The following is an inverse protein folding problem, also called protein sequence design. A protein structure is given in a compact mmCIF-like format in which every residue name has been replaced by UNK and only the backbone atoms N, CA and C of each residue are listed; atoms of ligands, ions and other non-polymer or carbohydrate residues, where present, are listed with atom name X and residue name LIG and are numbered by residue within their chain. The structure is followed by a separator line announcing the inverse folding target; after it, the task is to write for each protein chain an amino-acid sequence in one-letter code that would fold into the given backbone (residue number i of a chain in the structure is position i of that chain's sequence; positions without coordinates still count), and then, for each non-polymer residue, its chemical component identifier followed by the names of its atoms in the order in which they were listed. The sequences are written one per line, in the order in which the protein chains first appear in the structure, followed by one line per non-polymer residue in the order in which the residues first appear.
data_IF_430470184931
#
_entry.id   IF_430470184931
#
_cell.length_a   1.000
_cell.length_b   1.000
_cell.length_c   1.000
_cell.angle_alpha   90.00
_cell.angle_beta   90.00
_cell.angle_gamma   90.00
#
_symmetry.space_group_name_H-M   'P 1'
#
loop_
_entity.id
_entity.type
_entity.pdbx_description
1 polymer ?
#
# COMPACT_ATOMS: atom_id res chain seq x y z
N UNK A 1 -10.87 18.72 3.93
CA UNK A 1 -9.89 18.38 4.80
C UNK A 1 -9.86 16.75 4.12
N UNK A 2 -8.82 15.62 4.01
CA UNK A 2 -8.67 14.40 4.26
C UNK A 2 -8.14 14.27 2.58
N UNK A 3 -7.67 12.69 2.90
CA UNK A 3 -7.33 12.28 1.86
C UNK A 3 -7.43 10.88 1.74
N UNK A 4 -8.44 9.83 0.80
CA UNK A 4 -8.81 8.42 0.77
C UNK A 4 -7.96 8.23 -0.26
N UNK A 5 -6.85 7.32 0.41
CA UNK A 5 -6.17 6.24 -0.72
C UNK A 5 -6.66 5.30 -1.38
N UNK A 6 -7.49 4.53 -0.97
CA UNK A 6 -8.56 3.88 -1.08
C UNK A 6 -9.60 4.28 -2.53
N UNK A 7 -10.27 5.25 -2.08
CA UNK A 7 -10.64 6.01 -3.48
C UNK A 7 -9.97 6.41 -4.88
N UNK A 8 -8.82 6.44 -4.35
CA UNK A 8 -7.79 7.34 -5.45
C UNK A 8 -7.06 6.20 -5.78
N UNK A 9 -6.88 4.86 -5.72
CA UNK A 9 -5.82 3.97 -6.20
C UNK A 9 -6.56 4.06 -7.69
N UNK A 10 -7.81 4.10 -8.17
CA UNK A 10 -7.38 3.82 -9.48
C UNK A 10 -7.08 5.15 -10.42
N UNK A 11 -6.68 6.50 -9.64
CA UNK A 11 -6.00 7.23 -10.24
C UNK A 11 -4.44 7.67 -10.29
N UNK A 12 -3.89 7.01 -9.25
CA UNK A 12 -2.77 6.41 -8.57
C UNK A 12 -1.62 6.33 -9.91
N UNK A 13 -0.56 6.25 -10.70
CA UNK A 13 0.46 5.99 -10.94
C UNK A 13 0.51 4.61 -10.90
N UNK A 14 0.63 3.30 -11.06
CA UNK A 14 1.16 2.07 -10.63
C UNK A 14 2.02 1.58 -11.60
N UNK A 15 3.40 1.13 -10.88
CA UNK A 15 4.74 0.64 -11.72
C UNK A 15 5.30 -0.18 -10.94
N UNK A 16 5.82 -1.14 -11.74
CA UNK A 16 7.24 -2.43 -11.08
C UNK A 16 8.47 -1.89 -12.19
N UNK A 17 9.12 -2.92 -11.31
CA UNK A 17 10.03 -2.93 -12.35
C UNK A 17 10.31 -3.16 -13.50
N UNK A 18 8.76 -3.84 -14.31
CA UNK A 18 8.69 -4.40 -15.53
C UNK A 18 7.89 -2.98 -15.99
N UNK A 19 8.01 -2.36 -15.71
CA UNK A 19 6.99 -0.74 -16.62
C UNK A 19 5.40 -0.66 -15.64
N UNK A 20 4.84 0.18 -16.69
CA UNK A 20 3.52 0.57 -16.30
C UNK A 20 2.76 -0.31 -15.98
N UNK A 21 1.63 -0.26 -14.73
CA UNK A 21 0.70 -1.39 -14.51
C UNK A 21 -0.23 -0.62 -14.59
N UNK A 22 -1.96 -1.77 -15.27
CA UNK A 22 -3.01 -0.89 -15.37
C UNK A 22 -3.70 -1.40 -13.85
N UNK A 23 -4.18 -0.39 -13.05
CA UNK A 23 -5.01 -0.50 -11.87
C UNK A 23 -6.26 -1.80 -12.53
N UNK A 24 -6.51 -2.57 -11.31
CA UNK A 24 -7.69 -3.25 -11.38
C UNK A 24 -6.77 -5.00 -11.60
N UNK A 25 -5.81 -5.60 -11.92
CA UNK A 25 -5.60 -6.28 -12.24
C UNK A 25 -5.60 -7.02 -13.29
N UNK A 26 -5.43 -7.90 -13.75
CA UNK A 26 -5.67 -9.14 -13.18
C UNK A 26 -4.79 -9.61 -12.07
N UNK A 27 -4.81 -10.67 -11.16
CA UNK A 27 -4.60 -10.89 -9.90
C UNK A 27 -3.17 -11.71 -10.74
N UNK A 28 -3.20 -12.57 -12.07
CA UNK A 28 -2.47 -13.14 -12.35
C UNK A 28 -1.44 -12.51 -13.11
N UNK A 29 -1.42 -11.17 -12.84
CA UNK A 29 -0.44 -10.36 -13.62
C UNK A 29 0.93 -10.73 -13.15
N UNK A 30 2.17 -11.45 -13.44
CA UNK A 30 3.31 -11.66 -13.25
C UNK A 30 3.84 -10.40 -13.07
N UNK A 31 4.19 -8.84 -14.09
CA UNK A 31 4.72 -7.80 -13.40
C UNK A 31 4.04 -6.99 -12.36
N UNK A 32 3.12 -7.83 -11.27
CA UNK A 32 2.76 -7.22 -10.30
C UNK A 32 1.04 -6.46 -10.85
N UNK A 33 0.64 -6.09 -9.24
CA UNK A 33 -1.29 -5.75 -9.60
C UNK A 33 -1.65 -4.59 -8.57
N UNK A 34 -2.31 -3.85 -9.09
CA UNK A 34 -2.90 -3.30 -7.55
C UNK A 34 -4.42 -3.34 -7.76
N UNK A 35 -5.04 -3.83 -6.98
CA UNK A 35 -6.95 -3.57 -7.36
C UNK A 35 -7.44 -3.55 -5.62
N UNK A 36 -8.48 -3.87 -5.94
CA UNK A 36 -10.02 -3.86 -4.68
C UNK A 36 -10.05 -5.21 -4.06
N UNK A 37 -10.16 -5.26 -2.75
CA UNK A 37 -10.46 -6.79 -2.26
C UNK A 37 -11.35 -6.32 -1.02
N UNK A 38 -12.34 -6.17 -1.41
CA UNK A 38 -13.47 -5.60 -0.15
C UNK A 38 -14.13 -6.77 -0.02
N UNK A 39 -14.76 -6.66 1.26
CA UNK A 39 -15.59 -8.04 2.15
C UNK A 39 -14.55 -9.45 1.82
N UNK A 40 -14.02 -9.21 2.00
CA UNK A 40 -12.80 -10.62 2.28
C UNK A 40 -12.02 -10.77 3.28
N UNK A 41 -12.21 -12.10 4.14
CA UNK A 41 -11.71 -12.31 5.23
C UNK A 41 -9.78 -11.75 4.82
N UNK A 42 -9.05 -11.38 5.68
CA UNK A 42 -7.65 -11.22 5.90
C UNK A 42 -6.85 -11.86 6.71
N UNK A 43 -5.96 -11.70 6.78
CA UNK A 43 -5.04 -12.91 8.03
C UNK A 43 -5.48 -13.44 9.18
N UNK A 44 -6.18 -12.20 10.05
CA UNK A 44 -6.47 -12.28 11.50
C UNK A 44 -8.08 -13.32 10.96
N UNK A 45 -8.47 -13.07 10.06
CA UNK A 45 -9.60 -13.89 10.00
C UNK A 45 -10.73 -13.14 9.98
N UNK A 46 -10.50 -11.69 9.54
CA UNK A 46 -11.61 -10.52 9.75
C UNK A 46 -12.33 -10.17 8.72
N UNK A 47 -13.54 -9.89 8.04
CA UNK A 47 -13.59 -9.42 6.86
C UNK A 47 -13.98 -8.02 7.10
N UNK A 48 -13.09 -7.30 5.99
CA UNK A 48 -12.89 -6.05 6.24
C UNK A 48 -12.96 -5.15 4.47
N UNK A 49 -13.41 -4.28 4.82
CA UNK A 49 -14.22 -3.25 3.27
C UNK A 49 -12.67 -2.44 3.49
N UNK A 50 -12.95 -1.73 2.18
CA UNK A 50 -11.68 -0.60 1.85
C UNK A 50 -10.56 -0.98 1.79
N UNK A 51 -10.01 -2.07 1.25
CA UNK A 51 -9.47 -2.74 1.08
C UNK A 51 -8.37 -2.71 -0.11
N UNK A 52 -7.12 -2.59 -0.45
CA UNK A 52 -6.48 -2.71 -1.33
C UNK A 52 -5.22 -3.46 -1.30
N UNK A 53 -5.40 -4.12 -2.45
CA UNK A 53 -4.13 -5.05 -2.25
C UNK A 53 -3.18 -4.81 -3.43
N UNK A 54 -1.97 -4.98 -3.15
CA UNK A 54 -1.14 -4.02 -4.08
C UNK A 54 0.29 -4.86 -4.03
N UNK A 55 0.03 -6.14 -5.14
CA UNK A 55 0.77 -7.39 -5.17
C UNK A 55 2.44 -7.19 -6.05
N UNK A 56 3.13 -7.12 -5.54
CA UNK A 56 4.79 -6.65 -6.30
C UNK A 56 5.05 -7.70 -6.95
N UNK A 57 6.41 -7.19 -8.22
CA UNK A 57 6.49 -8.15 -9.19
C UNK A 57 6.36 -9.34 -8.96
N UNK A 58 6.90 -10.81 -9.62
CA UNK A 58 6.64 -12.02 -9.33
C UNK A 58 8.24 -12.64 -9.34
N UNK A 59 8.75 -11.52 -8.62
CA UNK A 59 10.50 -12.02 -8.68
C UNK A 59 11.10 -11.73 -7.19
N UNK A 60 12.17 -12.12 -7.28
CA UNK A 60 12.83 -11.88 -6.11
C UNK A 60 13.03 -10.43 -5.52
N UNK A 61 12.54 -9.90 -4.23
CA UNK A 61 12.76 -8.47 -4.25
C UNK A 61 11.76 -7.52 -5.44
N UNK A 62 10.85 -8.10 -5.46
CA UNK A 62 9.92 -7.58 -6.44
C UNK A 62 9.52 -6.00 -5.34
N UNK A 63 9.05 -5.02 -6.80
CA UNK A 63 8.27 -3.67 -6.24
C UNK A 63 6.90 -3.40 -7.27
N UNK A 64 6.58 -2.90 -6.06
CA UNK A 64 5.23 -2.24 -6.82
C UNK A 64 4.98 -1.02 -6.14
N UNK A 65 4.77 0.55 -6.89
CA UNK A 65 4.80 1.44 -6.51
C UNK A 65 3.30 2.31 -6.99
N UNK A 66 2.54 2.98 -6.34
CA UNK A 66 1.38 3.86 -6.90
C UNK A 66 2.07 5.21 -5.66
N UNK A 67 2.14 5.77 -7.54
CA UNK A 67 2.41 7.30 -7.01
C UNK A 67 0.42 8.28 -6.97
N UNK A 68 0.46 8.74 -5.89
CA UNK A 68 -1.06 9.20 -6.26
C UNK A 68 -0.89 10.54 -6.70
N UNK A 69 -2.54 10.92 -6.99
CA UNK A 69 -2.59 12.53 -6.90
C UNK A 69 -2.26 13.71 -6.28
N UNK A 70 -1.56 14.84 -6.39
CA UNK A 70 -1.15 15.89 -5.68
C UNK A 70 -1.87 16.23 -4.51
N UNK A 71 -1.43 16.62 -3.29
CA UNK A 71 -2.33 16.95 -2.09
C UNK A 71 -1.61 17.85 -0.87
N UNK A 72 -2.31 18.55 -0.81
CA UNK A 72 -1.87 19.82 0.27
C UNK A 72 -1.63 19.29 1.43
N UNK A 73 -1.26 19.07 2.03
CA UNK A 73 -1.07 18.81 3.35
C UNK A 73 -1.85 19.43 4.74
N UNK A 74 -2.98 19.57 5.49
CA UNK A 74 -3.34 20.82 6.53
C UNK A 74 -2.81 19.98 7.58
N UNK A 75 -2.41 21.01 8.45
CA UNK A 75 -1.80 20.86 9.90
C UNK A 75 -2.81 20.28 10.47
N UNK A 76 -1.55 18.80 11.44
CA UNK A 76 -2.22 18.47 12.54
C UNK A 76 -2.83 17.38 11.06
N UNK A 77 -3.16 16.68 10.12
CA UNK A 77 -2.69 15.49 9.57
C UNK A 77 -2.20 14.47 9.62
N UNK A 78 -2.84 12.89 10.13
CA UNK A 78 -1.79 12.02 10.29
C UNK A 78 -2.42 10.94 8.81
N UNK A 79 -1.25 10.16 8.56
CA UNK A 79 -1.65 8.89 7.13
C UNK A 79 -2.17 7.77 8.29
N UNK A 80 -3.04 7.19 8.13
CA UNK A 80 -3.42 6.11 9.21
C UNK A 80 -3.27 4.85 8.03
N UNK A 81 -3.43 3.23 8.71
CA UNK A 81 -3.60 2.30 8.00
C UNK A 81 -3.97 1.11 8.57
N UNK A 82 -4.33 0.29 8.44
CA UNK A 82 -4.01 -1.01 8.75
C UNK A 82 -3.25 -2.26 7.48
N UNK A 83 -1.81 -2.94 8.17
CA UNK A 83 -1.43 -3.82 7.29
C UNK A 83 -1.27 -4.86 7.34
N UNK A 84 -1.25 -5.92 6.19
CA UNK A 84 -1.49 -7.40 6.19
C UNK A 84 -1.50 -7.82 4.98
N UNK A 85 -2.01 -9.23 5.08
CA UNK A 85 -2.01 -10.42 3.83
C UNK A 85 -3.48 -10.16 3.64
N UNK A 86 -3.92 -10.89 2.42
CA UNK A 86 -4.80 -11.91 1.92
C UNK A 86 -4.35 -13.35 2.48
N UNK A 87 -5.25 -13.97 2.66
CA UNK A 87 -5.01 -15.46 3.37
C UNK A 87 -5.29 -16.37 1.78
N UNK A 88 -4.42 -17.84 2.29
CA UNK A 88 -4.62 -18.41 1.54
C UNK A 88 -6.06 -19.23 1.73
N UNK A 89 -6.47 -20.03 1.07
CA UNK A 89 -7.44 -20.74 1.03
C UNK A 89 -7.81 -21.81 2.17
N UNK A 90 -6.71 -21.96 2.94
CA UNK A 90 -6.93 -22.46 4.57
C UNK A 90 -7.00 -21.86 5.61
N UNK A 91 -7.11 -20.41 4.68
CA UNK A 91 -7.02 -19.22 5.86
C UNK A 91 -5.58 -18.99 6.58
N UNK A 92 -4.88 -19.50 6.63
CA UNK A 92 -2.90 -18.30 6.60
C UNK A 92 -2.92 -18.07 5.26
N UNK A 93 -1.66 -17.19 5.51
CA UNK A 93 -1.10 -16.46 5.07
C UNK A 93 0.73 -17.07 4.43
N UNK A 94 0.58 -17.81 4.98
CA UNK A 94 1.74 -18.94 4.21
C UNK A 94 3.41 -17.44 4.78
N UNK A 95 4.26 -18.04 3.72
CA UNK A 95 5.06 -17.34 3.40
C UNK A 95 5.00 -15.88 3.64
N UNK A 96 4.45 -15.09 3.23
CA UNK A 96 4.49 -13.50 2.95
C UNK A 96 5.29 -12.71 4.43
N UNK A 97 5.91 -11.80 3.34
CA UNK A 97 7.10 -11.55 3.82
C UNK A 97 7.01 -10.33 2.89
N UNK A 98 7.18 -8.51 3.65
CA UNK A 98 7.33 -7.65 1.93
C UNK A 98 7.60 -6.67 3.48
N UNK A 99 8.20 -5.43 2.84
CA UNK A 99 7.97 -3.67 3.33
C UNK A 99 7.18 -3.27 2.53
N UNK A 100 6.10 -2.12 3.30
CA UNK A 100 4.97 -1.35 3.31
C UNK A 100 6.24 -0.21 3.52
N UNK A 101 5.82 0.64 2.36
CA UNK A 101 6.51 2.23 2.39
C UNK A 101 5.29 3.15 2.35
N UNK A 102 5.58 4.16 3.07
CA UNK A 102 4.73 5.18 2.75
C UNK A 102 6.43 6.14 2.37
N UNK A 103 5.96 6.68 1.02
CA UNK A 103 7.02 7.95 0.15
C UNK A 103 6.26 8.88 0.06
N UNK A 104 7.01 10.19 -0.13
CA UNK A 104 6.47 11.16 -1.35
C UNK A 104 7.42 11.79 -2.03
N UNK A 105 6.72 12.56 -3.09
CA UNK A 105 7.40 13.32 -3.99
C UNK A 105 6.98 14.89 -4.14
N UNK A 106 7.82 16.02 -4.06
CA UNK A 106 7.44 17.41 -4.08
C UNK A 106 7.86 17.74 -5.30
N UNK A 107 7.00 18.07 -6.20
CA UNK A 107 6.61 18.50 -7.95
C UNK A 107 7.20 17.29 -8.70
N UNK A 108 8.08 17.02 -9.51
CA UNK A 108 9.24 16.49 -9.99
C UNK A 108 10.35 15.69 -9.59
N UNK A 109 10.55 16.21 -8.14
CA UNK A 109 11.37 15.73 -7.36
C UNK A 109 11.86 14.52 -7.27
N UNK A 110 12.80 14.31 -6.40
CA UNK A 110 13.47 12.89 -5.73
C UNK A 110 12.03 12.80 -4.88
N UNK A 111 12.43 11.06 -4.43
CA UNK A 111 11.39 10.38 -3.44
C UNK A 111 11.81 10.22 -2.57
N UNK A 112 11.24 10.79 -1.22
CA UNK A 112 11.58 11.08 0.39
C UNK A 112 10.48 10.31 1.00
N UNK A 113 11.44 9.12 1.82
CA UNK A 113 10.52 8.38 2.96
C UNK A 113 9.92 9.04 3.59
N UNK A 114 8.67 8.44 4.15
CA UNK A 114 8.00 8.67 5.45
C UNK A 114 7.57 7.65 6.46
N UNK A 115 7.70 6.25 5.99
CA UNK A 115 7.45 5.15 6.77
C UNK A 115 8.17 4.21 6.13
N UNK A 116 8.07 2.95 7.33
CA UNK A 116 8.54 1.83 6.55
C UNK A 116 7.94 0.57 7.50
N UNK A 117 7.71 -0.60 7.42
CA UNK A 117 7.06 -1.28 8.08
C UNK A 117 7.23 -2.74 6.98
N UNK A 118 8.58 -3.56 7.98
CA UNK A 118 8.39 -4.82 7.77
C UNK A 118 7.28 -5.64 8.41
N UNK A 119 6.59 -6.10 7.17
CA UNK A 119 5.45 -7.40 7.84
C UNK A 119 5.68 -8.79 7.29
N UNK A 120 5.22 -9.87 8.29
CA UNK A 120 5.44 -11.33 8.05
C UNK A 120 3.85 -11.38 8.44
N UNK A 121 3.59 -13.20 7.65
CA UNK A 121 2.38 -13.36 8.22
C UNK A 121 2.27 -14.25 9.44
N UNK A 122 1.35 -13.48 9.86
CA UNK A 122 1.46 -13.83 11.98
C UNK A 122 0.05 -13.68 12.06
N UNK A 123 -0.88 -13.77 11.30
CA UNK A 123 -2.47 -13.97 11.51
C UNK A 123 -2.97 -12.65 12.48
N UNK A 124 -2.05 -11.25 12.35
CA UNK A 124 -2.98 -10.07 12.65
C UNK A 124 -2.24 -8.89 11.71
N UNK A 125 -3.37 -7.88 12.30
CA UNK A 125 -2.92 -6.58 10.90
C UNK A 125 -2.45 -5.59 12.06
N UNK A 126 -1.27 -4.71 11.32
CA UNK A 126 -0.67 -4.40 12.18
C UNK A 126 -1.10 -2.95 12.02
N UNK A 127 -1.30 -1.44 13.27
CA UNK A 127 -1.77 -0.25 12.58
C UNK A 127 -0.47 0.10 12.24
N UNK A 128 -0.19 1.28 10.97
CA UNK A 128 0.40 2.61 11.03
C UNK A 128 -0.19 3.56 11.30
N UNK A 129 0.44 4.75 11.57
CA UNK A 129 0.29 5.84 11.82
C UNK A 129 1.71 6.65 11.60
N UNK A 130 0.98 7.88 10.92
CA UNK A 130 2.33 8.64 10.34
C UNK A 130 2.08 10.15 10.56
N UNK A 131 3.03 11.11 11.44
CA UNK A 131 2.29 12.23 11.36
C UNK A 131 3.26 13.48 10.39
N UNK A 132 2.10 14.29 9.73
CA UNK A 132 2.38 14.95 8.35
C UNK A 132 2.88 16.24 8.76
N UNK A 133 2.88 16.62 10.05
CA UNK A 133 2.92 17.98 10.53
C UNK A 133 3.95 18.51 9.71
N UNK A 134 5.37 18.09 9.07
CA UNK A 134 6.62 18.22 8.93
C UNK A 134 6.30 18.44 7.17
N UNK A 135 4.90 17.96 6.65
CA UNK A 135 4.62 18.31 4.97
C UNK A 135 3.62 19.07 5.05
N UNK A 136 3.40 20.47 6.30
CA UNK A 136 2.10 20.69 5.95
C UNK A 136 2.39 22.05 5.31
N UNK A 137 0.90 22.42 4.76
CA UNK A 137 1.11 23.60 3.62
C UNK A 137 1.88 22.88 2.52
N UNK A 138 2.27 21.92 2.44
CA UNK A 138 2.97 21.60 1.10
C UNK A 138 2.25 20.58 -0.15
N UNK A 139 2.36 20.90 -0.68
CA UNK A 139 1.52 20.11 -1.75
C UNK A 139 2.33 19.21 -2.39
N UNK A 140 2.19 17.38 -2.52
CA UNK A 140 3.26 16.67 -2.82
C UNK A 140 2.56 15.12 -3.19
N UNK A 141 3.17 14.39 -3.87
CA UNK A 141 2.77 12.88 -4.35
C UNK A 141 2.77 12.37 -3.01
N UNK A 142 1.63 11.46 -2.55
CA UNK A 142 2.50 10.44 -1.97
C UNK A 142 2.35 9.32 -2.62
N UNK A 143 3.56 8.25 -2.19
CA UNK A 143 3.38 7.38 -2.75
C UNK A 143 3.63 5.60 -2.04
N UNK A 144 2.19 4.99 -2.11
CA UNK A 144 2.52 3.56 -1.65
C UNK A 144 3.38 2.75 -2.09
N UNK A 145 3.93 1.77 -1.40
CA UNK A 145 5.15 1.15 -2.30
C UNK A 145 4.97 -0.29 -1.60
N UNK A 146 5.43 -1.54 -2.24
CA UNK A 146 5.76 -2.47 -1.33
C UNK A 146 6.98 -2.94 -2.32
N UNK A 147 8.08 -4.06 -1.11
CA UNK A 147 9.15 -4.82 -1.45
C UNK A 147 9.02 -5.74 -1.14
N UNK A 148 8.83 -6.83 -1.75
CA UNK A 148 8.95 -8.23 -1.29
C UNK A 148 10.03 -8.47 -0.78
N UNK A 149 10.54 -8.71 0.53
CA UNK A 149 11.67 -9.29 1.38
C UNK A 149 12.15 -10.51 1.13
N UNK A 150 12.78 -10.60 0.22
CA UNK A 150 13.07 -11.87 -0.67
C UNK A 150 12.08 -12.72 -1.54
N UNK A 151 11.62 -13.91 -1.60
CA UNK A 151 10.93 -14.23 -2.34
C UNK A 151 9.27 -13.55 -2.53
N UNK A 152 8.77 -13.23 -3.58
CA UNK A 152 7.70 -12.60 -4.08
C UNK A 152 6.22 -13.64 -3.24
N UNK A 153 6.43 -14.92 -3.32
CA UNK A 153 5.68 -15.79 -2.96
C UNK A 153 4.79 -15.72 -2.14
N UNK A 154 3.31 -15.57 -1.89
CA UNK A 154 2.04 -15.70 -0.85
C UNK A 154 2.35 -13.93 -0.47
N UNK A 155 3.40 -12.83 -1.05
CA UNK A 155 3.35 -11.27 -0.83
C UNK A 155 1.87 -10.41 -1.23
N UNK A 156 0.75 -11.46 -0.49
CA UNK A 156 -0.67 -10.66 -1.06
C UNK A 156 -0.71 -9.09 0.21
N UNK A 157 -0.07 -8.32 -0.25
CA UNK A 157 -0.07 -7.35 1.10
C UNK A 157 -1.40 -6.43 0.39
N UNK A 158 -1.69 -6.14 1.81
CA UNK A 158 -3.09 -4.99 1.70
C UNK A 158 -2.96 -4.07 2.88
N UNK A 159 -3.61 -3.02 2.51
CA UNK A 159 -3.53 -1.63 2.79
C UNK A 159 -5.60 -1.87 2.90
N UNK A 160 -5.75 -1.62 4.32
CA UNK A 160 -6.98 -1.49 4.62
C UNK A 160 -7.15 0.17 5.35
N UNK A 161 -8.07 0.90 4.77
CA UNK A 161 -8.28 2.52 4.81
C UNK A 161 -7.29 2.98 5.01
N UNK A 162 -6.23 3.05 3.74
CA UNK A 162 -5.35 3.65 3.79
C UNK A 162 -5.60 5.46 4.00
N UNK A 163 -5.38 6.23 4.58
CA UNK A 163 -5.93 7.70 4.70
C UNK A 163 -4.97 8.44 5.06
N UNK A 164 -5.40 10.23 4.96
CA UNK A 164 -5.33 10.87 5.61
C UNK A 164 -6.17 11.87 6.29
N UNK A 165 -6.30 12.20 7.55
CA UNK A 165 -7.30 12.94 8.11
C UNK A 165 -6.79 13.57 9.18
N UNK A 166 -7.79 14.11 10.03
CA UNK A 166 -7.19 14.95 11.73
C UNK A 166 -7.54 14.00 12.63
N UNK A 167 -6.59 13.51 13.32
CA UNK A 167 -7.44 12.19 14.45
C UNK A 167 -8.89 12.94 15.11
#
# INVERSE_FOLDING_TARGET
SGYDFYTRASNAVWISGAGNLTFGGPDTDDKGFAMYRDNQKLEDGVIATKVLETHPQFIDNGVISGRYPAYTVVQGERFTAKIGFLPLADGTCGTGNVKFQLNYREGGGSVTPLGEWTKTCDGTLRSVDVDLTPLKGKTVEFILAILANGPSTQDWAVWVKPQIALP
#
